data_IF_920062697975
#
_entry.id   IF_920062697975
#
_cell.length_a   1.000
_cell.length_b   1.000
_cell.length_c   1.000
_cell.angle_alpha   90.00
_cell.angle_beta   90.00
_cell.angle_gamma   90.00
#
_symmetry.space_group_name_H-M   'P 1'
#
loop_
_entity.id
_entity.type
_entity.pdbx_description
1 polymer ?
#
# COMPACT_ATOMS: atom_id res chain seq x y z
N UNK A 1 0.36 -9.51 -12.15
CA UNK A 1 0.47 -8.43 -11.51
C UNK A 1 2.02 -7.86 -10.73
N UNK A 2 2.74 -7.19 -11.08
CA UNK A 2 3.80 -6.73 -10.41
C UNK A 2 3.91 -6.89 -8.60
N UNK A 3 3.23 -5.70 -8.02
CA UNK A 3 3.58 -5.51 -6.65
C UNK A 3 2.69 -6.84 -5.42
N UNK A 4 2.69 -8.09 -5.92
CA UNK A 4 2.07 -9.17 -5.09
C UNK A 4 2.58 -9.34 -3.95
N UNK A 5 4.21 -9.04 -3.57
CA UNK A 5 4.60 -8.96 -2.25
C UNK A 5 3.86 -8.23 -1.13
N UNK A 6 3.67 -6.89 -1.73
CA UNK A 6 2.98 -5.81 -0.94
C UNK A 6 1.36 -5.90 -0.89
N UNK A 7 0.99 -6.11 -1.66
CA UNK A 7 -0.69 -6.77 -1.62
C UNK A 7 -1.16 -8.16 -0.45
N UNK A 8 0.42 -8.22 -0.27
CA UNK A 8 0.30 -9.79 0.79
C UNK A 8 0.64 -9.12 1.95
N UNK A 9 1.48 -7.93 2.11
CA UNK A 9 1.91 -7.48 3.06
C UNK A 9 0.83 -6.57 3.52
N UNK A 10 0.43 -5.86 2.79
CA UNK A 10 -1.01 -5.16 2.91
C UNK A 10 -1.98 -5.98 3.78
N UNK A 11 -2.60 -6.99 3.10
CA UNK A 11 -3.28 -8.13 3.71
C UNK A 11 -3.34 -8.83 5.00
N UNK A 12 -1.94 -8.98 5.23
CA UNK A 12 -1.54 -9.75 6.06
C UNK A 12 -1.73 -9.09 7.34
N UNK A 13 -1.12 -7.60 7.35
CA UNK A 13 -1.59 -6.64 8.27
C UNK A 13 -3.14 -5.92 8.57
N UNK A 14 -4.07 -6.49 7.82
CA UNK A 14 -5.34 -5.83 7.98
C UNK A 14 -5.38 -4.74 6.75
N UNK A 15 -4.92 -4.44 6.75
CA UNK A 15 -4.71 -3.13 6.08
C UNK A 15 -5.08 -3.06 4.79
N UNK A 16 -6.60 -2.26 4.26
CA UNK A 16 -6.60 -2.27 2.84
C UNK A 16 -6.00 -1.58 2.15
N UNK A 17 -5.87 -1.07 0.58
CA UNK A 17 -5.07 -0.76 -0.57
C UNK A 17 -6.17 0.81 -0.10
N UNK A 18 -7.39 0.68 -0.41
CA UNK A 18 -7.56 2.85 -0.22
C UNK A 18 -7.18 3.34 1.49
N UNK A 19 -7.21 2.14 2.25
CA UNK A 19 -6.65 2.89 3.77
C UNK A 19 -5.22 3.91 3.62
N UNK A 20 -4.05 3.12 2.54
CA UNK A 20 -2.98 3.05 2.25
C UNK A 20 -3.23 4.65 1.14
N UNK A 21 -3.87 4.20 0.49
CA UNK A 21 -4.29 5.31 -0.87
C UNK A 21 -4.08 6.84 0.05
N UNK A 22 -5.16 6.53 1.18
CA UNK A 22 -5.31 8.11 1.55
C UNK A 22 -4.77 8.24 2.26
N UNK A 23 -4.00 7.20 3.37
CA UNK A 23 -2.37 7.98 3.83
C UNK A 23 -1.56 8.60 3.47
N UNK A 24 -1.39 7.79 1.69
CA UNK A 24 -0.06 8.50 0.96
C UNK A 24 -0.86 9.47 0.06
N UNK A 25 -1.71 10.10 0.20
CA UNK A 25 -2.56 11.24 0.01
C UNK A 25 -2.97 11.00 -1.93
N UNK A 26 -2.95 9.80 -2.18
CA UNK A 26 -3.32 9.21 -3.72
C UNK A 26 -5.22 8.79 -3.42
N UNK A 27 -5.32 8.88 -4.93
CA UNK A 27 -6.90 8.22 -4.97
C UNK A 27 -7.03 6.33 -4.93
N UNK A 28 -7.77 5.65 -4.51
CA UNK A 28 -8.00 4.47 -4.24
C UNK A 28 -7.33 3.70 -6.17
N UNK A 29 -7.60 4.12 -7.41
CA UNK A 29 -7.53 4.17 -8.59
C UNK A 29 -6.05 3.75 -8.75
N UNK A 30 -5.62 5.13 -8.38
CA UNK A 30 -4.38 5.47 -8.55
C UNK A 30 -2.82 4.25 -7.55
N UNK A 31 -3.41 3.68 -6.53
CA UNK A 31 -2.66 2.62 -5.74
C UNK A 31 -2.99 1.51 -6.33
N UNK A 32 -4.26 1.37 -7.02
CA UNK A 32 -4.40 -0.31 -7.55
C UNK A 32 -3.83 -0.20 -9.02
N UNK A 33 -3.64 1.24 -9.33
CA UNK A 33 -2.82 1.05 -10.65
C UNK A 33 -1.50 0.64 -10.72
N UNK A 34 -0.93 1.74 -9.51
CA UNK A 34 0.37 1.21 -9.30
C UNK A 34 1.25 -0.26 -8.86
N UNK A 35 0.23 -0.54 -8.39
CA UNK A 35 0.31 -2.22 -8.28
C UNK A 35 0.51 -3.30 -9.46
N UNK A 36 -0.04 -2.32 -10.67
CA UNK A 36 0.29 -3.34 -11.98
C UNK A 36 1.63 -3.28 -12.31
N UNK A 37 2.37 -2.15 -11.92
CA UNK A 37 3.49 -2.26 -12.82
C UNK A 37 5.05 -1.78 -11.46
N UNK A 38 5.92 -2.02 -12.07
CA UNK A 38 7.15 -2.06 -11.48
C UNK A 38 7.22 -1.01 -10.41
N UNK A 39 7.09 -0.64 -9.21
CA UNK A 39 7.67 0.54 -8.41
C UNK A 39 9.23 1.11 -8.10
N UNK A 40 9.29 2.10 -8.26
CA UNK A 40 10.48 2.71 -8.00
C UNK A 40 10.77 2.73 -5.91
N UNK A 41 11.61 2.23 -5.85
CA UNK A 41 12.10 2.38 -4.22
C UNK A 41 11.06 2.99 -3.74
N UNK A 42 11.34 4.20 -3.54
CA UNK A 42 10.40 5.89 -2.80
C UNK A 42 9.31 5.40 -2.67
N UNK A 43 8.47 5.01 -4.12
CA UNK A 43 7.43 4.56 -3.88
C UNK A 43 6.76 3.24 -3.44
N UNK A 44 7.77 2.27 -3.23
CA UNK A 44 8.02 1.44 -2.00
C UNK A 44 7.55 1.46 -0.84
N UNK A 45 8.35 2.30 -0.56
CA UNK A 45 8.86 2.65 0.78
C UNK A 45 7.54 3.25 1.24
N UNK A 46 7.54 4.12 0.98
CA UNK A 46 6.03 5.28 0.96
C UNK A 46 4.98 4.17 1.34
N UNK A 47 4.79 3.21 -0.07
CA UNK A 47 3.44 2.02 0.96
C UNK A 47 3.59 1.21 1.89
N UNK A 48 5.18 1.07 1.86
CA UNK A 48 5.57 -0.06 2.98
C UNK A 48 5.02 0.23 4.68
N UNK A 49 5.73 1.79 4.65
CA UNK A 49 5.51 3.11 5.98
C UNK A 49 4.03 3.25 5.99
N UNK A 50 3.58 3.06 5.00
CA UNK A 50 1.90 3.53 5.49
C UNK A 50 1.67 2.40 6.27
N UNK A 51 1.91 1.31 5.26
CA UNK A 51 1.05 -0.26 5.95
C UNK A 51 1.64 -0.23 7.43
N UNK A 52 2.88 -0.13 7.78
CA UNK A 52 2.93 -0.38 9.29
C UNK A 52 2.83 1.03 9.71
N UNK A 53 2.38 2.16 9.70
CA UNK A 53 1.51 2.89 10.62
C UNK A 53 0.23 2.40 10.72
N UNK A 54 -0.94 2.22 9.47
CA UNK A 54 -1.79 1.57 9.27
C UNK A 54 -2.11 0.85 10.16
N UNK A 55 -1.21 -0.70 10.38
CA UNK A 55 -1.53 -1.95 11.16
C UNK A 55 -1.31 -1.24 12.44
N UNK A 56 -0.67 -0.34 13.46
CA UNK A 56 -1.00 -0.52 14.39
C UNK A 56 -2.27 0.84 15.23
N UNK A 57 -2.74 1.24 13.87
CA UNK A 57 -4.29 1.68 14.00
C UNK A 57 -5.42 0.42 14.07
N UNK A 58 -4.81 -0.86 13.78
CA UNK A 58 -5.97 -2.18 14.11
C UNK A 58 -6.16 -2.17 15.51
N UNK A 59 -7.12 -1.38 15.95
CA UNK A 59 -7.53 -1.92 17.08
C UNK A 59 -8.83 -3.54 16.75
#
# INVERSE_FOLDING_TARGET
MENIALRRLARANGVPLWKIAAQIGVSEPTITRWMRFPLSEDKRARIEQAISILSQEVE
#
